data_IF_724127752895
#
_entry.id   IF_724127752895
#
_cell.length_a   1.000
_cell.length_b   1.000
_cell.length_c   1.000
_cell.angle_alpha   90.00
_cell.angle_beta   90.00
_cell.angle_gamma   90.00
#
_symmetry.space_group_name_H-M   'P 1'
#
loop_
_entity.id
_entity.type
_entity.pdbx_description
1 polymer ?
#
# COMPACT_ATOMS: atom_id res chain seq x y z
N UNK A 1 6.05 -6.07 8.65
CA UNK A 1 4.34 -5.35 8.88
C UNK A 1 3.03 -5.56 7.93
N UNK A 2 3.14 -6.89 7.43
CA UNK A 2 2.34 -7.58 6.59
C UNK A 2 1.44 -8.26 7.94
N UNK A 3 1.79 -9.32 8.93
CA UNK A 3 0.97 -9.45 9.95
C UNK A 3 0.76 -8.71 10.86
N UNK A 4 1.28 -7.36 10.66
CA UNK A 4 0.18 -5.89 11.65
C UNK A 4 -0.63 -5.72 11.14
N UNK A 5 -0.87 -5.55 9.87
CA UNK A 5 -1.92 -4.84 9.00
C UNK A 5 -2.66 -6.45 9.11
N UNK A 6 -2.33 -7.51 9.50
CA UNK A 6 -3.51 -8.82 9.48
C UNK A 6 -3.80 -8.53 10.81
N UNK A 7 -3.49 -8.37 11.62
CA UNK A 7 -4.38 -8.22 12.62
C UNK A 7 -5.01 -6.94 12.88
N UNK A 8 -4.10 -5.70 12.53
CA UNK A 8 -5.46 -4.25 12.44
C UNK A 8 -6.62 -4.48 11.56
N UNK A 9 -6.23 -5.13 10.42
CA UNK A 9 -7.66 -5.56 9.61
C UNK A 9 -8.58 -6.57 10.78
N UNK A 10 -8.01 -7.52 11.51
CA UNK A 10 -8.91 -8.28 12.53
C UNK A 10 -9.75 -6.85 13.70
N UNK A 11 -8.83 -6.16 14.40
CA UNK A 11 -9.21 -5.62 15.22
C UNK A 11 -10.16 -5.02 14.10
N UNK A 12 -9.63 -4.24 13.44
CA UNK A 12 -11.24 -3.02 12.74
C UNK A 12 -11.92 -3.74 12.43
N UNK A 13 -11.96 -4.82 11.98
CA UNK A 13 -13.59 -5.38 11.52
C UNK A 13 -14.38 -6.13 12.48
N UNK A 14 -13.61 -6.16 13.92
CA UNK A 14 -14.38 -6.18 15.29
C UNK A 14 -15.01 -4.90 15.58
N UNK A 15 -14.25 -3.74 15.19
CA UNK A 15 -15.00 -3.05 15.44
C UNK A 15 -15.97 -2.21 14.46
N UNK A 16 -16.53 -2.99 13.72
CA UNK A 16 -17.52 -2.82 12.90
C UNK A 16 -16.74 -1.84 11.48
N UNK A 17 -15.40 -1.29 11.49
CA UNK A 17 -15.25 -0.64 10.22
C UNK A 17 -15.44 -0.70 9.19
N UNK A 18 -15.78 -2.52 8.85
CA UNK A 18 -15.94 -2.68 7.38
C UNK A 18 -17.35 -2.17 6.98
N UNK A 19 -18.55 -2.37 8.36
CA UNK A 19 -19.95 -2.02 8.01
C UNK A 19 -19.77 0.07 7.24
N UNK A 20 -19.14 -0.15 7.91
CA UNK A 20 -19.20 1.47 7.80
C UNK A 20 -18.16 2.59 6.29
N UNK A 21 -19.23 3.36 5.98
CA UNK A 21 -18.71 3.91 4.63
C UNK A 21 -17.29 4.33 4.73
N UNK A 22 -17.09 4.38 5.82
CA UNK A 22 -15.33 5.33 5.91
C UNK A 22 -14.33 4.12 6.77
N UNK A 23 -14.50 2.83 6.18
CA UNK A 23 -13.50 2.16 6.34
C UNK A 23 -12.10 2.27 5.98
N UNK A 24 -11.31 2.51 7.16
CA UNK A 24 -9.95 2.75 6.83
C UNK A 24 -9.10 1.69 5.86
N UNK A 25 -9.30 0.67 6.06
CA UNK A 25 -8.55 -0.33 6.16
C UNK A 25 -7.51 -0.67 4.74
N UNK A 26 -8.01 -0.25 3.36
CA UNK A 26 -7.65 0.13 2.20
C UNK A 26 -6.26 0.99 2.36
N UNK A 27 -6.45 1.55 3.18
CA UNK A 27 -5.09 2.78 3.42
C UNK A 27 -4.01 2.38 4.25
N UNK A 28 -4.96 1.67 5.21
CA UNK A 28 -3.98 0.78 6.31
C UNK A 28 -2.91 -0.35 5.56
N UNK A 29 -3.39 -1.48 4.24
CA UNK A 29 -2.79 -2.46 3.66
C UNK A 29 -1.87 -1.31 3.13
N UNK A 30 -2.15 -0.32 2.11
CA UNK A 30 -1.04 0.00 1.27
C UNK A 30 0.29 0.92 2.35
N UNK A 31 -0.28 1.58 3.30
CA UNK A 31 0.71 2.18 4.63
C UNK A 31 1.38 0.83 4.97
N UNK A 32 0.77 -0.22 5.55
CA UNK A 32 1.80 -1.44 6.02
C UNK A 32 2.83 -1.69 4.80
N UNK A 33 2.01 -1.99 3.73
CA UNK A 33 3.16 -2.55 2.42
C UNK A 33 4.13 -1.64 1.72
N UNK A 34 3.74 -0.39 1.90
CA UNK A 34 4.87 0.66 1.71
C UNK A 34 5.60 0.54 3.28
N UNK A 35 5.56 0.53 4.11
CA UNK A 35 6.34 0.73 5.28
C UNK A 35 7.13 -0.88 4.88
N UNK A 36 7.35 -1.82 4.14
CA UNK A 36 7.67 -3.20 4.78
C UNK A 36 8.64 -2.91 3.26
N UNK A 37 8.12 -2.21 1.73
CA UNK A 37 8.95 -1.77 1.08
C UNK A 37 10.18 -1.21 1.20
N UNK A 38 9.87 -0.11 1.95
CA UNK A 38 11.01 0.60 2.46
C UNK A 38 11.84 0.15 3.18
N UNK A 39 11.47 -0.27 4.30
CA UNK A 39 12.62 -1.34 5.15
C UNK A 39 13.32 -2.26 4.36
N UNK A 40 12.42 -3.25 3.65
CA UNK A 40 12.82 -4.56 2.83
C UNK A 40 14.06 -3.72 1.62
N UNK A 41 13.72 -2.98 1.39
CA UNK A 41 14.37 -2.02 0.11
C UNK A 41 15.83 -1.30 0.94
N UNK A 42 16.14 -1.21 1.82
CA UNK A 42 17.28 -0.53 2.53
C UNK A 42 18.37 -0.69 2.12
N UNK A 43 18.59 -2.20 1.73
CA UNK A 43 20.01 -2.43 0.92
C UNK A 43 19.55 -2.99 -0.67
N UNK A 44 18.72 -2.76 -1.28
CA UNK A 44 17.94 -2.56 -2.57
C UNK A 44 18.49 -1.06 -3.59
N UNK A 45 18.61 -0.96 -4.76
CA UNK A 45 18.21 -0.46 -5.79
C UNK A 45 17.60 0.57 -5.01
N UNK A 46 17.84 1.77 -5.62
CA UNK A 46 16.62 2.95 -4.81
C UNK A 46 15.47 3.41 -5.55
N UNK A 47 15.24 2.57 -6.95
CA UNK A 47 13.66 2.45 -6.84
C UNK A 47 13.14 1.21 -6.48
N UNK A 48 13.18 0.55 -5.07
CA UNK A 48 12.74 -0.26 -4.24
C UNK A 48 11.97 0.60 -2.86
N UNK A 49 12.78 1.20 -2.61
CA UNK A 49 12.53 2.42 -1.44
C UNK A 49 11.75 3.56 -1.88
N UNK A 50 11.93 3.89 -3.43
CA UNK A 50 11.18 5.09 -3.90
C UNK A 50 9.16 4.04 -4.30
N UNK A 51 9.34 3.34 -4.60
CA UNK A 51 8.31 2.50 -4.58
C UNK A 51 7.75 2.09 -3.26
N UNK A 52 8.21 1.88 -2.63
CA UNK A 52 7.67 2.05 -0.90
C UNK A 52 7.12 3.22 -0.46
N UNK A 53 7.75 4.60 -0.39
CA UNK A 53 7.51 5.55 -0.37
C UNK A 53 5.71 5.81 -1.37
N UNK A 54 6.00 5.71 -2.56
CA UNK A 54 4.68 6.16 -3.53
C UNK A 54 3.76 5.16 -2.74
N UNK A 55 3.13 3.92 -2.31
CA UNK A 55 2.82 3.27 -1.48
C UNK A 55 2.08 3.63 -0.33
N UNK A 56 2.77 4.62 0.81
CA UNK A 56 2.59 5.58 1.97
C UNK A 56 2.20 6.73 1.39
N UNK A 57 2.62 7.51 0.56
CA UNK A 57 1.65 8.59 0.29
C UNK A 57 0.35 8.13 -0.16
N UNK A 58 -0.33 6.85 -1.22
CA UNK A 58 -1.06 6.54 -1.49
C UNK A 58 -1.96 5.99 -0.63
N UNK A 59 -1.40 5.44 -0.03
CA UNK A 59 -2.45 4.84 1.52
C UNK A 59 -2.79 5.93 2.40
N UNK A 60 -2.11 6.85 2.39
CA UNK A 60 -2.06 8.17 3.25
C UNK A 60 -3.02 9.04 2.48
N UNK A 61 -3.41 9.31 1.66
CA UNK A 61 -4.66 9.58 0.55
C UNK A 61 -5.77 8.89 0.76
N UNK A 62 -5.86 7.53 0.43
CA UNK A 62 -6.83 6.79 0.79
C UNK A 62 -7.21 6.55 2.10
N UNK A 63 -6.67 6.87 3.26
CA UNK A 63 -6.91 7.00 4.48
C UNK A 63 -8.35 8.23 4.86
N UNK A 64 -7.87 9.28 4.01
CA UNK A 64 -9.08 10.58 3.86
C UNK A 64 -9.41 10.19 2.81
N UNK A 65 -9.71 10.05 1.51
CA UNK A 65 -10.04 10.10 0.70
C UNK A 65 -11.99 9.54 0.78
N UNK A 66 -12.82 9.70 -0.17
CA UNK A 66 -14.44 8.99 0.11
C UNK A 66 -13.87 7.27 -0.31
N UNK A 67 -14.90 6.57 0.41
CA UNK A 67 -14.91 5.18 0.29
C UNK A 67 -15.31 4.75 -0.65
N UNK A 68 -15.65 5.49 -1.39
CA UNK A 68 -16.40 4.73 -3.36
C UNK A 68 -14.81 4.90 -4.10
N UNK A 69 -13.72 5.75 -3.20
CA UNK A 69 -12.45 5.24 -4.29
C UNK A 69 -12.06 4.19 -3.65
N UNK A 70 -12.26 3.39 -2.65
CA UNK A 70 -11.12 2.76 -2.01
C UNK A 70 -10.44 1.29 -2.83
N UNK A 71 -11.52 0.89 -3.94
CA UNK A 71 -11.09 -0.31 -5.43
C UNK A 71 -10.14 0.73 -5.74
N UNK A 72 -10.45 2.24 -6.19
CA UNK A 72 -9.55 2.69 -7.18
C UNK A 72 -8.10 3.14 -6.68
N UNK A 73 -8.08 2.99 -4.75
CA UNK A 73 -6.59 2.83 -4.64
C UNK A 73 -5.79 2.38 -4.40
N UNK A 74 -6.20 1.02 -4.13
CA UNK A 74 -6.30 -0.88 -4.32
C UNK A 74 -5.46 -0.99 -5.48
N UNK A 75 -6.14 -0.74 -6.51
CA UNK A 75 -5.82 -0.83 -7.97
C UNK A 75 -4.65 -0.10 -8.62
N UNK A 76 -5.01 1.24 -8.10
CA UNK A 76 -3.34 2.09 -8.24
C UNK A 76 -2.16 2.02 -7.64
N UNK A 77 -2.45 1.42 -6.46
CA UNK A 77 -0.97 1.07 -5.73
C UNK A 77 -0.60 -0.36 -6.19
N UNK A 78 -1.64 -1.65 -5.53
CA UNK A 78 -1.07 -2.50 -6.12
C UNK A 78 -0.89 -3.48 -7.69
N UNK A 79 -1.92 -2.73 -8.42
CA UNK A 79 -1.80 -2.83 -10.14
C UNK A 79 -0.86 -1.83 -10.38
N UNK A 80 -1.09 -0.69 -10.45
CA UNK A 80 -0.30 0.52 -10.83
C UNK A 80 0.94 0.76 -10.79
N UNK A 81 1.11 1.23 -9.25
CA UNK A 81 2.01 1.48 -8.74
C UNK A 81 3.13 0.25 -9.16
N UNK A 82 3.03 -0.90 -8.97
CA UNK A 82 3.94 -2.32 -9.46
C UNK A 82 4.10 -2.67 -10.53
N UNK A 83 3.32 -2.67 -11.81
CA UNK A 83 3.30 -2.50 -12.87
C UNK A 83 4.32 -1.55 -13.24
N UNK A 84 4.09 -0.17 -13.15
CA UNK A 84 5.25 0.77 -13.15
C UNK A 84 6.31 0.87 -12.63
N UNK A 85 6.59 0.37 -11.55
CA UNK A 85 8.21 0.50 -11.05
C UNK A 85 8.80 -0.97 -11.20
N UNK A 86 7.61 -2.44 -11.60
CA UNK A 86 8.31 -3.36 -12.06
C UNK A 86 8.89 -3.13 -13.31
N UNK A 87 8.28 -2.70 -14.00
CA UNK A 87 8.20 -2.40 -15.61
C UNK A 87 9.63 -1.44 -15.76
N UNK A 88 10.18 -0.80 -14.87
CA UNK A 88 11.51 0.02 -14.43
C UNK A 88 12.49 -0.78 -14.00
N UNK A 89 11.67 -1.49 -13.38
CA UNK A 89 13.02 -2.64 -12.53
C UNK A 89 13.53 -3.26 -13.93
N UNK A 90 12.33 -3.87 -14.50
CA UNK A 90 13.10 -5.05 -15.56
C UNK A 90 13.23 -4.40 -16.44
N UNK A 91 13.40 -2.88 -16.89
CA UNK A 91 14.30 -2.15 -18.02
C UNK A 91 15.39 -1.74 -17.71
N UNK A 92 15.50 -1.38 -16.26
CA UNK A 92 17.01 -0.78 -16.00
C UNK A 92 17.75 -1.85 -15.16
N UNK A 93 17.40 -2.56 -13.99
CA UNK A 93 18.01 -3.56 -13.54
C UNK A 93 18.39 -5.04 -14.22
N UNK A 94 17.63 -5.59 -15.15
CA UNK A 94 17.88 -6.79 -15.52
C UNK A 94 16.89 -7.49 -15.28
N UNK A 95 16.08 -7.40 -14.04
CA UNK A 95 14.92 -8.52 -13.54
C UNK A 95 15.97 -8.87 -12.36
#
# INVERSE_FOLDING_TARGET
PLLVGALLTLALQHHGEYAVPTGTIPGMWLLCYGTGVVTGGSFSARVVPLMGLGFMALGALALFAPAAWRDAFMAAGFGGLHIAFGAIIARRYGG
#
